data_IF_206362433598
#
_entry.id   IF_206362433598
#
_cell.length_a   1.000
_cell.length_b   1.000
_cell.length_c   1.000
_cell.angle_alpha   90.00
_cell.angle_beta   90.00
_cell.angle_gamma   90.00
#
_symmetry.space_group_name_H-M   'P 1'
#
loop_
_entity.id
_entity.type
_entity.pdbx_description
1 polymer ?
#
# COMPACT_ATOMS: atom_id res chain seq x y z
N UNK A 1 14.72 -18.66 -18.28
CA UNK A 1 13.72 -17.89 -17.43
C UNK A 1 12.09 -18.51 -17.46
N UNK A 2 11.53 -19.11 -16.64
CA UNK A 2 10.07 -19.59 -16.27
C UNK A 2 9.17 -18.96 -17.16
N UNK A 3 7.62 -19.26 -17.63
CA UNK A 3 6.84 -18.64 -18.38
C UNK A 3 5.99 -17.50 -17.05
N UNK A 4 5.70 -18.11 -15.94
CA UNK A 4 5.81 -17.88 -14.41
C UNK A 4 6.31 -15.98 -14.02
N UNK A 5 7.71 -16.03 -14.62
CA UNK A 5 8.25 -15.51 -14.14
C UNK A 5 8.49 -13.96 -15.11
N UNK A 6 7.91 -14.27 -16.16
CA UNK A 6 7.25 -12.77 -17.32
C UNK A 6 5.79 -12.03 -16.60
N UNK A 7 5.52 -12.49 -15.73
CA UNK A 7 3.84 -11.70 -15.61
C UNK A 7 4.87 -10.50 -14.50
N UNK A 8 3.50 -9.77 -14.68
CA UNK A 8 3.79 -8.15 -13.60
C UNK A 8 3.39 -8.41 -12.28
N UNK A 9 3.91 -9.57 -11.99
CA UNK A 9 3.04 -10.45 -10.22
C UNK A 9 4.58 -10.18 -9.47
N UNK A 10 5.88 -10.27 -10.10
CA UNK A 10 7.00 -10.59 -10.06
C UNK A 10 8.28 -9.63 -10.51
N UNK A 11 9.18 -8.93 -9.70
CA UNK A 11 10.08 -8.27 -9.93
C UNK A 11 10.83 -9.09 -9.83
N UNK A 12 12.01 -9.06 -11.49
CA UNK A 12 13.32 -9.38 -11.48
C UNK A 12 14.31 -8.42 -11.36
N UNK A 13 15.36 -9.03 -10.57
CA UNK A 13 16.21 -8.02 -10.24
C UNK A 13 17.73 -8.82 -10.45
N UNK A 14 18.49 -8.35 -11.68
CA UNK A 14 19.48 -9.12 -11.89
C UNK A 14 20.79 -8.39 -10.89
N UNK A 15 21.42 -9.52 -10.76
CA UNK A 15 22.56 -9.17 -9.73
C UNK A 15 23.91 -9.87 -10.30
N UNK A 16 25.33 -8.88 -9.58
CA UNK A 16 25.96 -10.15 -10.06
C UNK A 16 26.39 -11.03 -9.25
N UNK A 17 26.96 -11.66 -9.07
CA UNK A 17 27.64 -12.63 -8.58
C UNK A 17 29.01 -12.13 -7.70
N UNK A 18 29.55 -12.57 -6.53
CA UNK A 18 31.35 -12.24 -6.48
C UNK A 18 32.09 -13.04 -7.69
N UNK A 19 31.38 -14.35 -8.19
CA UNK A 19 32.38 -14.64 -9.34
C UNK A 19 32.11 -14.71 -10.34
N UNK A 20 31.40 -13.54 -11.00
CA UNK A 20 31.15 -12.56 -12.12
C UNK A 20 29.73 -12.69 -12.61
N UNK A 21 29.68 -14.01 -12.38
CA UNK A 21 28.29 -14.82 -13.17
C UNK A 21 26.87 -13.29 -12.45
N UNK A 22 26.06 -12.94 -13.69
CA UNK A 22 24.82 -12.47 -13.65
C UNK A 22 23.73 -13.31 -13.20
N UNK A 23 23.09 -13.15 -12.47
CA UNK A 23 21.75 -14.49 -11.38
C UNK A 23 20.69 -13.23 -11.88
N UNK A 24 19.41 -13.75 -12.10
CA UNK A 24 17.82 -13.06 -11.90
C UNK A 24 17.56 -13.28 -10.56
N UNK A 25 17.46 -12.68 -9.61
CA UNK A 25 16.83 -12.43 -8.39
C UNK A 25 15.15 -12.49 -8.64
N UNK A 26 13.95 -13.21 -8.17
CA UNK A 26 12.90 -13.58 -8.85
C UNK A 26 12.36 -13.03 -7.45
N UNK A 27 11.59 -12.16 -6.91
CA UNK A 27 10.91 -11.57 -5.88
C UNK A 27 9.38 -11.33 -5.69
N UNK A 28 8.69 -11.10 -5.00
CA UNK A 28 7.36 -10.71 -4.81
C UNK A 28 7.33 -9.12 -5.03
N UNK A 29 6.10 -8.31 -5.92
CA UNK A 29 6.44 -7.12 -6.11
C UNK A 29 5.44 -6.61 -4.48
N UNK A 30 6.18 -5.58 -3.86
CA UNK A 30 5.86 -4.57 -2.89
C UNK A 30 4.66 -4.29 -3.19
N UNK A 31 3.49 -4.35 -2.33
CA UNK A 31 2.40 -3.55 -2.06
C UNK A 31 2.31 -2.09 -2.29
N UNK A 32 1.12 -1.97 -2.82
CA UNK A 32 0.58 -0.50 -3.14
C UNK A 32 0.86 0.09 -1.20
N UNK A 33 0.97 1.34 -1.50
CA UNK A 33 0.38 2.72 -0.32
C UNK A 33 -0.83 2.38 -0.18
N UNK A 34 -0.79 1.96 1.09
CA UNK A 34 -2.48 2.34 1.71
C UNK A 34 -3.34 3.73 1.46
N UNK A 35 -4.67 3.95 0.46
CA UNK A 35 -5.10 5.31 0.28
C UNK A 35 -6.15 5.33 1.27
N UNK A 36 -6.48 6.32 1.23
CA UNK A 36 -8.00 6.79 2.26
C UNK A 36 -9.22 6.85 1.00
N UNK A 37 -10.17 5.87 1.29
CA UNK A 37 -11.24 5.77 0.74
C UNK A 37 -12.31 6.99 0.12
N UNK A 38 -12.31 8.09 1.03
CA UNK A 38 -12.79 9.25 0.75
C UNK A 38 -11.76 10.16 -0.35
N UNK A 39 -10.93 10.43 0.02
CA UNK A 39 -9.89 11.61 -0.59
C UNK A 39 -9.00 10.62 -1.33
N UNK A 40 -8.40 9.69 -1.09
CA UNK A 40 -7.61 8.81 -1.88
C UNK A 40 -6.27 9.48 -1.52
N UNK A 41 -5.91 10.19 -0.52
CA UNK A 41 -4.24 10.49 -0.13
C UNK A 41 -4.13 8.97 0.48
N UNK A 42 -2.54 8.71 0.41
CA UNK A 42 -1.96 7.62 0.88
C UNK A 42 -2.05 7.92 2.37
N UNK A 43 -2.30 6.89 3.56
CA UNK A 43 -2.03 6.84 4.64
C UNK A 43 -0.43 6.82 4.89
N UNK A 44 -0.40 7.43 6.00
CA UNK A 44 0.83 7.67 7.01
C UNK A 44 1.18 6.91 7.84
N UNK A 45 0.01 5.85 8.26
CA UNK A 45 0.23 4.14 9.20
C UNK A 45 0.38 3.64 8.24
N UNK A 46 0.20 2.28 9.20
CA UNK A 46 0.03 0.34 8.77
C UNK A 46 -0.97 0.54 8.30
N UNK A 47 -1.50 -0.44 7.36
CA UNK A 47 -2.43 -1.32 7.03
C UNK A 47 -2.95 -2.27 7.97
N UNK A 48 -3.85 -1.60 8.65
CA UNK A 48 -4.20 -2.37 10.02
C UNK A 48 -3.67 -1.80 11.51
N UNK A 49 -3.57 -0.29 11.76
CA UNK A 49 -3.23 0.74 12.70
C UNK A 49 -5.04 0.38 13.32
N UNK A 50 -5.84 0.17 14.19
CA UNK A 50 -6.94 -0.53 14.67
C UNK A 50 -6.85 0.81 15.86
N UNK A 51 -5.97 1.73 16.03
CA UNK A 51 -6.15 2.62 17.18
C UNK A 51 -7.10 3.60 16.93
N UNK A 52 -7.52 3.55 16.19
CA UNK A 52 -8.60 4.99 15.76
C UNK A 52 -9.67 3.79 14.98
N UNK A 53 -10.64 4.95 15.07
CA UNK A 53 -12.73 4.13 14.25
C UNK A 53 -12.03 4.09 13.04
N UNK A 54 -12.23 3.13 11.92
CA UNK A 54 -12.14 3.47 10.27
C UNK A 54 -10.14 3.28 10.45
N UNK A 55 -9.74 3.21 11.18
CA UNK A 55 -8.07 3.82 11.30
C UNK A 55 -7.65 2.41 9.95
N UNK A 56 -6.59 2.80 9.11
CA UNK A 56 -6.43 1.77 7.88
C UNK A 56 -7.22 2.38 6.73
N UNK A 57 -8.68 2.80 7.00
CA UNK A 57 -9.59 2.87 5.76
C UNK A 57 -9.68 4.27 5.64
N UNK A 58 -9.41 5.64 6.29
CA UNK A 58 -10.09 6.64 6.28
C UNK A 58 -8.77 7.57 7.00
N UNK A 59 -8.60 8.92 6.49
CA UNK A 59 -7.58 9.63 6.90
C UNK A 59 -8.21 10.40 8.65
N UNK A 60 -7.13 10.77 8.89
CA UNK A 60 -8.21 11.92 10.18
C UNK A 60 -8.39 12.81 10.19
N UNK A 61 -8.47 13.99 8.83
CA UNK A 61 -9.41 14.96 8.18
C UNK A 61 -10.61 14.31 7.84
N UNK A 62 -10.39 13.59 6.75
CA UNK A 62 -11.97 12.93 6.53
C UNK A 62 -12.84 12.09 7.50
N UNK A 63 -12.25 11.68 8.71
CA UNK A 63 -12.88 11.20 9.79
C UNK A 63 -13.45 12.52 10.70
N UNK A 64 -12.39 13.42 10.84
CA UNK A 64 -13.03 14.54 11.19
C UNK A 64 -14.34 15.71 11.17
N UNK A 65 -14.35 15.78 9.44
CA UNK A 65 -15.27 15.95 9.16
C UNK A 65 -16.61 15.21 9.07
N UNK A 66 -16.44 13.95 9.21
CA UNK A 66 -17.77 12.73 9.13
C UNK A 66 -18.32 13.21 10.45
N UNK A 67 -17.58 13.21 11.89
CA UNK A 67 -17.74 13.18 13.26
C UNK A 67 -18.30 14.34 13.32
N UNK A 68 -17.91 15.75 12.67
CA UNK A 68 -18.56 17.13 12.21
C UNK A 68 -19.94 17.27 12.34
N UNK A 69 -20.17 16.40 10.82
CA UNK A 69 -21.07 16.49 9.73
C UNK A 69 -22.64 15.60 10.42
N UNK A 70 -22.03 14.31 11.34
CA UNK A 70 -22.68 13.65 12.14
C UNK A 70 -23.45 15.00 13.56
N UNK A 71 -22.74 15.24 14.05
CA UNK A 71 -23.01 15.99 14.73
C UNK A 71 -24.12 17.02 14.73
N UNK A 72 -23.69 17.41 13.17
CA UNK A 72 -24.20 18.60 13.18
C UNK A 72 -26.16 17.81 12.16
N UNK A 73 -26.12 17.16 12.36
CA UNK A 73 -27.23 16.95 11.61
C UNK A 73 -27.59 16.97 10.12
N UNK A 74 -26.45 17.66 9.52
CA UNK A 74 -26.23 17.90 8.17
C UNK A 74 -25.78 16.73 7.32
N UNK A 75 -26.09 15.18 7.52
CA UNK A 75 -25.42 14.21 7.32
C UNK A 75 -26.82 13.07 6.67
#
# INVERSE_FOLDING_TARGET
MKPFQRTNSVRVVYRKTPSGSSRALVRRRKSNKSTCAICKKPLRGSVGSKQRIYGGYICHRCLQHLIKSTMRGTS
#
